data_IF_229039387671
#
_entry.id   IF_229039387671
#
_cell.length_a   1.000
_cell.length_b   1.000
_cell.length_c   1.000
_cell.angle_alpha   90.00
_cell.angle_beta   90.00
_cell.angle_gamma   90.00
#
_symmetry.space_group_name_H-M   'P 1'
#
loop_
_entity.id
_entity.type
_entity.pdbx_description
1 polymer ?
#
# COMPACT_ATOMS: atom_id res chain seq x y z
N UNK A 1 -3.19 -18.55 -23.54
CA UNK A 1 -3.99 -17.31 -24.60
C UNK A 1 -4.21 -15.83 -22.61
N UNK A 2 -3.50 -14.63 -23.28
CA UNK A 2 -3.71 -13.89 -22.62
C UNK A 2 -5.28 -13.55 -22.30
N UNK A 3 -5.96 -13.09 -21.34
CA UNK A 3 -7.59 -12.84 -21.35
C UNK A 3 -7.34 -11.39 -22.42
N UNK A 4 -8.10 -10.78 -23.54
CA UNK A 4 -8.80 -9.53 -24.27
C UNK A 4 -8.67 -8.93 -23.40
N UNK A 5 -9.21 -8.85 -21.96
CA UNK A 5 -9.30 -7.84 -21.15
C UNK A 5 -8.29 -7.67 -20.58
N UNK A 6 -7.08 -8.68 -20.39
CA UNK A 6 -5.89 -8.16 -19.63
C UNK A 6 -4.74 -7.25 -20.98
N UNK A 7 -5.30 -7.00 -21.78
CA UNK A 7 -5.02 -6.84 -23.10
C UNK A 7 -5.37 -5.19 -23.42
N UNK A 8 -6.54 -5.25 -23.14
CA UNK A 8 -7.25 -3.66 -22.95
C UNK A 8 -6.93 -3.01 -21.79
N UNK A 9 -6.21 -3.13 -20.51
CA UNK A 9 -5.67 -2.84 -19.54
C UNK A 9 -3.94 -2.23 -20.05
N UNK A 10 -3.67 -2.67 -21.14
CA UNK A 10 -2.50 -2.48 -21.72
C UNK A 10 -2.50 -0.91 -22.19
N UNK A 11 -2.95 -0.47 -22.62
CA UNK A 11 -3.14 1.00 -23.33
C UNK A 11 -3.28 2.11 -22.10
N UNK A 12 -2.66 2.47 -21.11
CA UNK A 12 -2.27 3.39 -20.64
C UNK A 12 -2.77 5.17 -21.41
N UNK A 13 -3.88 5.73 -21.18
CA UNK A 13 -3.67 6.88 -22.25
C UNK A 13 -2.70 7.91 -22.14
N UNK A 14 -2.73 8.42 -23.12
CA UNK A 14 -1.34 9.74 -23.03
C UNK A 14 -1.97 11.01 -22.62
N UNK A 15 -1.74 11.95 -22.21
CA UNK A 15 -1.88 13.21 -22.21
C UNK A 15 -0.88 13.91 -22.65
N UNK A 16 -0.90 15.36 -23.31
CA UNK A 16 -0.37 16.46 -24.10
C UNK A 16 -0.07 17.60 -22.96
N UNK A 17 1.16 17.76 -22.61
CA UNK A 17 1.54 19.29 -22.14
C UNK A 17 2.09 20.17 -22.58
N UNK A 18 1.52 21.31 -23.24
CA UNK A 18 2.23 22.45 -23.73
C UNK A 18 2.76 23.17 -22.51
N UNK A 19 3.97 23.44 -22.75
CA UNK A 19 5.10 24.59 -22.07
C UNK A 19 5.31 25.47 -23.08
N UNK A 20 5.92 26.36 -22.73
CA UNK A 20 6.53 27.38 -23.25
C UNK A 20 7.99 27.04 -23.85
N UNK A 21 8.40 25.79 -23.88
CA UNK A 21 9.35 24.90 -24.28
C UNK A 21 9.14 23.98 -24.74
N UNK A 22 7.54 24.22 -25.55
CA UNK A 22 7.30 22.76 -26.17
C UNK A 22 6.28 22.06 -25.73
N UNK A 23 5.68 21.52 -26.39
CA UNK A 23 4.84 20.06 -26.04
C UNK A 23 5.65 18.69 -25.48
N UNK A 24 5.42 18.14 -24.77
CA UNK A 24 5.42 16.89 -24.05
C UNK A 24 4.62 15.72 -23.55
N UNK A 25 4.48 14.97 -23.64
CA UNK A 25 3.68 13.95 -23.99
C UNK A 25 3.77 12.82 -22.44
N UNK A 26 3.36 12.63 -21.87
CA UNK A 26 2.96 11.68 -20.59
C UNK A 26 2.31 10.79 -20.56
N UNK A 27 2.01 9.33 -20.51
CA UNK A 27 1.00 8.60 -19.87
C UNK A 27 0.59 9.07 -18.55
N UNK A 28 -0.62 8.74 -18.29
CA UNK A 28 -1.33 9.26 -17.06
C UNK A 28 -0.52 9.31 -15.83
N UNK A 29 0.49 7.83 -15.58
CA UNK A 29 0.86 7.47 -14.50
C UNK A 29 1.98 8.28 -14.35
N UNK A 30 2.67 8.50 -15.62
CA UNK A 30 3.56 9.29 -15.35
C UNK A 30 3.51 10.79 -15.29
N UNK A 31 2.48 11.34 -15.48
CA UNK A 31 1.87 12.93 -15.10
C UNK A 31 1.90 12.74 -14.08
N UNK A 32 0.76 11.72 -13.59
CA UNK A 32 1.25 11.78 -11.71
C UNK A 32 2.24 11.75 -11.12
N UNK A 33 2.89 10.92 -11.01
CA UNK A 33 4.78 10.75 -10.96
C UNK A 33 5.03 11.82 -10.79
N UNK A 34 4.89 12.87 -11.65
CA UNK A 34 5.66 14.28 -11.35
C UNK A 34 4.70 15.09 -10.28
N UNK A 35 3.82 15.17 -9.61
CA UNK A 35 2.84 15.21 -8.43
C UNK A 35 3.16 14.53 -7.89
N UNK A 36 3.79 13.08 -7.79
CA UNK A 36 4.31 12.59 -6.95
C UNK A 36 3.65 11.67 -5.97
N UNK A 37 2.30 10.93 -6.78
CA UNK A 37 1.90 10.31 -6.71
C UNK A 37 2.04 8.96 -7.20
N UNK A 38 2.28 7.76 -6.42
CA UNK A 38 2.14 6.58 -7.29
C UNK A 38 0.69 5.78 -6.88
N UNK A 39 0.77 5.37 -7.87
CA UNK A 39 -0.24 4.01 -7.61
C UNK A 39 0.20 2.54 -7.55
N UNK A 40 -0.24 1.97 -6.06
CA UNK A 40 -0.34 0.45 -6.28
C UNK A 40 -1.78 0.01 -5.93
N UNK A 41 -2.02 -0.21 -7.60
CA UNK A 41 -3.12 -1.44 -8.18
C UNK A 41 -2.89 -2.73 -8.19
N UNK A 42 -3.59 -3.49 -8.10
CA UNK A 42 -3.68 -4.73 -8.37
C UNK A 42 -3.00 -5.76 -7.19
N UNK A 43 -2.45 -6.91 -7.37
CA UNK A 43 -1.57 -7.58 -6.22
C UNK A 43 -0.40 -7.40 -6.39
N UNK A 44 0.06 -7.17 -5.07
CA UNK A 44 1.28 -7.22 -4.68
C UNK A 44 2.62 -8.27 -4.86
N UNK A 45 2.97 -7.77 -5.99
CA UNK A 45 4.28 -8.64 -6.59
C UNK A 45 5.56 -7.96 -7.24
N UNK A 46 6.53 -8.97 -7.22
CA UNK A 46 8.37 -8.54 -7.18
C UNK A 46 8.35 -7.15 -8.53
N UNK A 47 7.82 -7.63 -9.03
CA UNK A 47 7.71 -6.75 -10.15
C UNK A 47 7.14 -5.36 -10.15
N UNK A 48 6.07 -5.29 -9.21
CA UNK A 48 5.24 -3.97 -9.20
C UNK A 48 6.25 -3.23 -7.66
N UNK A 49 6.51 -4.40 -6.57
CA UNK A 49 7.27 -3.99 -5.54
C UNK A 49 8.91 -2.96 -5.88
N UNK A 50 9.11 -3.44 -6.94
CA UNK A 50 10.67 -3.52 -7.59
C UNK A 50 10.77 -1.90 -8.08
N UNK A 51 9.34 -1.45 -9.14
CA UNK A 51 8.50 -0.20 -9.74
C UNK A 51 7.99 0.75 -8.64
N UNK A 52 7.51 0.16 -7.74
CA UNK A 52 6.95 0.90 -6.66
C UNK A 52 8.13 1.69 -5.45
N UNK A 53 9.02 0.62 -5.51
CA UNK A 53 10.34 1.21 -4.45
C UNK A 53 11.09 2.16 -5.44
N UNK A 54 11.48 1.62 -6.55
CA UNK A 54 12.23 2.68 -7.91
C UNK A 54 11.64 4.03 -7.74
N UNK A 55 10.20 3.96 -7.86
CA UNK A 55 9.46 5.14 -7.74
C UNK A 55 9.62 6.36 -6.24
N UNK A 56 9.67 5.34 -5.18
CA UNK A 56 9.88 6.12 -4.08
C UNK A 56 11.35 7.01 -3.84
N UNK A 57 12.27 5.77 -4.26
CA UNK A 57 13.60 5.96 -4.41
C UNK A 57 13.91 7.83 -5.34
N UNK A 58 13.45 7.68 -6.66
CA UNK A 58 13.44 8.36 -7.68
C UNK A 58 13.25 9.58 -6.77
N UNK A 59 11.35 9.66 -6.17
CA UNK A 59 10.89 10.65 -5.65
C UNK A 59 11.84 11.33 -4.70
N UNK A 60 12.10 10.78 -3.74
CA UNK A 60 13.28 11.21 -2.66
C UNK A 60 14.42 11.79 -3.26
N UNK A 61 15.28 11.35 -4.47
CA UNK A 61 16.44 12.19 -5.13
C UNK A 61 15.99 13.33 -5.52
N UNK A 62 14.47 13.77 -6.37
CA UNK A 62 14.11 14.49 -7.28
C UNK A 62 14.51 15.67 -5.64
N UNK A 63 13.32 15.44 -4.73
CA UNK A 63 12.92 16.41 -3.74
C UNK A 63 12.87 15.71 -2.37
N UNK A 64 13.70 15.62 -1.08
CA UNK A 64 13.66 14.71 -0.46
C UNK A 64 12.73 15.45 0.92
N UNK A 65 12.60 16.29 0.74
CA UNK A 65 11.50 17.53 1.80
C UNK A 65 10.32 17.17 1.40
N UNK A 66 10.10 16.84 -0.33
CA UNK A 66 8.63 17.37 -0.21
C UNK A 66 7.60 15.67 -0.65
N UNK A 67 6.63 15.62 0.58
CA UNK A 67 5.72 14.15 0.35
C UNK A 67 5.35 13.09 -0.83
N UNK A 68 5.27 12.25 -0.30
CA UNK A 68 4.80 11.14 -1.38
C UNK A 68 3.52 10.82 -0.81
N UNK A 69 2.68 10.67 -2.11
CA UNK A 69 1.11 10.52 -1.89
C UNK A 69 1.35 8.64 -2.47
N UNK A 70 0.86 7.73 -1.82
CA UNK A 70 0.64 6.45 -1.95
C UNK A 70 -0.62 5.99 -2.16
N UNK A 71 -1.59 5.71 -3.60
CA UNK A 71 -3.01 5.70 -3.79
C UNK A 71 -2.95 3.67 -3.73
N UNK A 72 -3.73 3.18 -2.74
CA UNK A 72 -3.74 1.80 -2.81
C UNK A 72 -5.12 1.47 -3.22
N UNK A 73 -5.29 0.57 -3.74
CA UNK A 73 -6.28 -0.18 -4.45
C UNK A 73 -5.84 -2.16 -4.62
N UNK A 74 -5.43 -2.50 -3.35
CA UNK A 74 -4.89 -3.56 -3.28
C UNK A 74 -5.26 -4.81 -2.91
N UNK A 75 -5.70 -6.40 -2.87
CA UNK A 75 -6.41 -6.94 -2.58
C UNK A 75 -4.81 -7.74 -1.85
N UNK A 76 -3.48 -7.10 -1.76
CA UNK A 76 -2.35 -8.11 -1.23
C UNK A 76 -1.76 -8.53 -1.68
N UNK A 77 -0.72 -9.84 -1.37
CA UNK A 77 -0.27 -10.47 -2.16
C UNK A 77 0.83 -11.01 -1.31
N UNK A 78 2.15 -10.91 -2.33
CA UNK A 78 3.49 -11.52 -1.82
C UNK A 78 4.17 -10.94 -0.46
N UNK A 79 4.07 -11.33 0.13
CA UNK A 79 5.04 -10.50 1.62
C UNK A 79 5.88 -10.18 1.63
N UNK A 80 7.20 -11.00 1.12
CA UNK A 80 8.13 -10.34 0.62
C UNK A 80 8.16 -9.05 -0.34
N UNK A 81 7.20 -9.07 -1.10
CA UNK A 81 7.59 -7.65 -1.94
C UNK A 81 7.07 -6.82 -1.59
N UNK A 82 5.96 -6.93 -0.56
CA UNK A 82 4.74 -5.96 0.11
C UNK A 82 6.17 -5.30 1.51
N UNK A 83 7.14 -6.43 1.89
CA UNK A 83 7.96 -6.20 2.75
C UNK A 83 8.82 -4.66 2.16
N UNK A 84 9.31 -5.07 1.14
CA UNK A 84 10.44 -4.33 0.29
C UNK A 84 10.06 -2.72 0.04
N UNK A 85 8.55 -3.23 0.20
CA UNK A 85 7.42 -1.60 -0.47
C UNK A 85 7.78 -1.07 0.91
N UNK A 86 7.50 -1.37 1.99
CA UNK A 86 7.27 -1.17 3.29
C UNK A 86 8.48 -0.62 3.69
N UNK A 87 9.30 -0.95 4.01
CA UNK A 87 11.34 -0.73 4.18
C UNK A 87 11.26 0.81 3.86
N UNK A 88 11.05 0.17 2.13
CA UNK A 88 11.04 1.32 1.54
C UNK A 88 10.57 2.96 2.28
N UNK A 89 9.25 2.38 2.10
CA UNK A 89 8.52 4.07 2.67
C UNK A 89 9.13 4.47 4.33
N UNK A 90 9.42 3.85 4.80
CA UNK A 90 10.37 3.64 6.48
C UNK A 90 11.86 4.47 5.93
N UNK A 91 12.26 4.15 4.97
CA UNK A 91 13.78 4.51 4.69
C UNK A 91 13.98 5.43 3.74
N UNK A 92 13.04 5.81 3.22
CA UNK A 92 13.28 7.51 2.37
C UNK A 92 12.73 8.63 3.56
N UNK A 93 13.52 9.74 3.44
CA UNK A 93 13.33 10.82 4.14
C UNK A 93 12.12 11.25 3.81
N UNK A 94 11.44 11.50 2.65
CA UNK A 94 9.71 12.54 2.43
C UNK A 94 9.10 11.53 3.33
N UNK A 95 7.92 12.12 3.96
CA UNK A 95 6.59 11.10 4.33
C UNK A 95 6.00 11.13 3.16
N UNK A 96 5.77 9.78 3.54
CA UNK A 96 4.44 8.63 2.60
C UNK A 96 3.24 9.00 3.15
N UNK A 97 2.34 9.67 2.19
CA UNK A 97 1.21 9.87 2.78
C UNK A 97 0.47 8.10 1.86
N UNK A 98 -0.60 8.22 2.78
CA UNK A 98 -1.38 7.05 1.89
C UNK A 98 -2.81 6.96 1.65
N UNK A 99 -3.44 6.68 0.61
CA UNK A 99 -4.94 6.29 0.58
C UNK A 99 -5.37 5.80 -0.15
N UNK A 100 -6.59 4.92 1.10
CA UNK A 100 -7.40 3.66 0.03
C UNK A 100 -8.36 4.54 -0.81
N UNK A 101 -8.10 3.88 -2.03
CA UNK A 101 -9.02 3.96 -2.92
C UNK A 101 -10.34 2.88 -3.02
N UNK A 102 -10.46 2.18 -2.92
CA UNK A 102 -11.22 0.72 -3.02
C UNK A 102 -11.47 -0.39 -2.04
N UNK A 103 -10.12 -0.96 -2.13
CA UNK A 103 -9.81 -1.71 -1.08
C UNK A 103 -8.31 -1.29 -0.54
N UNK A 104 -8.09 -2.23 0.52
CA UNK A 104 -6.85 -2.63 1.00
C UNK A 104 -6.45 -3.49 2.28
N UNK A 105 -6.68 -4.83 1.28
CA UNK A 105 -6.64 -6.11 2.00
C UNK A 105 -5.14 -7.01 2.19
N UNK A 106 -5.17 -7.34 3.57
CA UNK A 106 -3.42 -8.32 3.65
C UNK A 106 -2.40 -7.04 3.52
N UNK A 107 -1.61 -7.31 2.72
CA UNK A 107 -0.15 -6.51 2.40
C UNK A 107 -0.60 -5.12 1.66
N UNK A 108 -2.14 -5.01 1.16
CA UNK A 108 -2.70 -3.81 0.69
C UNK A 108 -3.11 -2.95 2.36
N UNK A 109 -3.27 -3.50 3.20
CA UNK A 109 -3.90 -2.68 4.55
C UNK A 109 -2.69 -2.45 5.43
N UNK A 110 -0.85 -3.26 5.15
CA UNK A 110 -0.51 -3.35 6.00
C UNK A 110 0.79 -2.26 5.22
N UNK A 111 0.36 -1.72 3.89
CA UNK A 111 1.48 -0.70 3.31
C UNK A 111 0.42 0.60 4.03
N UNK A 112 -1.41 0.16 3.72
CA UNK A 112 -1.80 1.72 4.42
C UNK A 112 -1.73 2.09 5.65
N UNK A 113 -1.62 1.20 6.34
CA UNK A 113 -1.17 1.31 7.72
C UNK A 113 0.20 1.82 8.06
N UNK A 114 1.19 1.80 7.45
CA UNK A 114 2.62 2.03 6.96
C UNK A 114 2.72 3.52 6.29
N UNK A 115 2.12 4.04 6.24
CA UNK A 115 2.27 5.55 5.51
C UNK A 115 2.19 6.59 6.86
N UNK A 116 3.37 7.51 7.06
CA UNK A 116 3.53 8.45 7.89
C UNK A 116 2.10 8.72 8.79
N UNK A 117 2.46 8.97 9.88
CA UNK A 117 0.83 9.13 11.05
C UNK A 117 0.61 10.36 10.46
N UNK A 118 -1.00 9.97 11.16
CA UNK A 118 -2.22 11.26 10.74
C UNK A 118 -1.97 11.38 9.22
N UNK A 119 -1.40 11.13 8.49
CA UNK A 119 -1.44 10.81 6.64
C UNK A 119 -1.67 9.43 5.92
N UNK A 120 -2.76 9.02 6.97
CA UNK A 120 -3.30 7.60 6.06
C UNK A 120 -4.98 7.59 6.14
N UNK A 121 -5.30 7.67 4.89
CA UNK A 121 -6.75 7.78 4.59
C UNK A 121 -7.29 6.83 3.83
N UNK A 122 -9.03 7.01 3.64
CA UNK A 122 -9.74 6.23 3.04
C UNK A 122 -10.90 6.94 2.17
N UNK A 123 -11.28 6.46 1.72
CA UNK A 123 -12.61 7.23 1.02
C UNK A 123 -13.34 6.34 1.50
N UNK A 124 -14.72 6.57 1.56
CA UNK A 124 -16.01 6.31 2.31
C UNK A 124 -16.27 4.75 1.70
N UNK A 125 -15.98 4.51 1.18
CA UNK A 125 -16.51 3.33 0.06
C UNK A 125 -15.63 1.96 -0.13
N UNK A 126 -14.17 2.60 1.17
CA UNK A 126 -13.34 1.53 0.60
C UNK A 126 -13.34 0.50 1.76
N UNK A 127 -12.66 -0.66 1.37
CA UNK A 127 -12.86 -1.89 2.38
C UNK A 127 -11.53 -2.05 2.73
N UNK A 128 -11.05 -2.38 4.03
CA UNK A 128 -9.73 -2.96 4.68
C UNK A 128 -10.25 -4.35 5.31
N UNK A 129 -9.09 -4.66 5.16
CA UNK A 129 -8.79 -6.37 5.04
C UNK A 129 -7.89 -6.80 5.92
N UNK A 130 -7.59 -7.46 7.40
CA UNK A 130 -6.60 -7.84 7.82
C UNK A 130 -6.30 -8.85 8.37
N UNK A 131 -6.04 -9.77 7.70
CA UNK A 131 -5.46 -11.55 8.17
C UNK A 131 -4.14 -11.78 8.44
N UNK A 132 -3.91 -13.12 9.38
CA UNK A 132 -2.42 -13.37 9.34
C UNK A 132 -2.12 -13.96 7.56
N UNK A 133 -0.62 -13.92 7.43
CA UNK A 133 0.07 -14.53 6.87
C UNK A 133 -0.89 -16.58 6.01
N UNK A 134 -1.10 -16.57 5.16
CA UNK A 134 -0.75 -17.74 4.55
C UNK A 134 -0.04 -17.98 3.61
N UNK A 135 0.22 -19.45 3.88
CA UNK A 135 1.31 -20.56 2.86
C UNK A 135 1.42 -21.82 2.63
N UNK A 136 1.93 -22.31 1.93
CA UNK A 136 1.82 -24.09 1.99
C UNK A 136 2.97 -24.79 1.67
N UNK A 137 3.19 -25.89 2.09
CA UNK A 137 4.81 -26.31 1.52
C UNK A 137 5.07 -27.96 1.56
N UNK A 138 5.42 -28.20 0.98
CA UNK A 138 5.43 -29.84 0.83
C UNK A 138 7.09 -30.52 0.69
N UNK A 139 7.06 -31.46 1.43
CA UNK A 139 8.74 -32.09 1.15
C UNK A 139 8.75 -33.35 2.39
N UNK A 140 9.92 -33.29 2.89
CA UNK A 140 10.64 -33.90 3.76
C UNK A 140 10.05 -33.57 5.51
N UNK A 141 9.73 -34.24 6.43
CA UNK A 141 9.81 -33.59 7.75
C UNK A 141 10.21 -32.47 8.07
N UNK A 142 11.29 -32.67 8.28
CA UNK A 142 12.47 -31.82 8.46
C UNK A 142 12.58 -29.99 7.77
N UNK A 143 11.72 -29.92 6.49
CA UNK A 143 11.62 -29.12 5.76
C UNK A 143 10.48 -28.60 5.90
N UNK A 144 9.35 -29.27 6.18
CA UNK A 144 7.96 -28.38 6.89
C UNK A 144 8.21 -27.95 7.93
N UNK A 145 8.58 -28.70 8.91
CA UNK A 145 9.53 -27.80 10.31
C UNK A 145 10.08 -26.62 9.93
N UNK A 146 10.68 -26.40 9.28
CA UNK A 146 11.59 -25.33 9.04
C UNK A 146 10.72 -24.32 8.44
N UNK A 147 9.98 -24.25 7.36
CA UNK A 147 9.13 -23.43 7.01
C UNK A 147 7.63 -23.24 7.43
N UNK A 148 7.27 -24.42 8.40
CA UNK A 148 6.59 -23.41 9.56
C UNK A 148 7.44 -22.82 10.85
N UNK A 149 8.29 -22.78 11.35
CA UNK A 149 8.91 -21.97 12.11
C UNK A 149 9.27 -21.05 11.51
N UNK A 150 9.76 -20.35 10.48
CA UNK A 150 9.74 -19.19 9.66
C UNK A 150 8.32 -18.86 9.14
N UNK A 151 6.86 -19.48 8.71
CA UNK A 151 5.87 -18.56 8.70
C UNK A 151 5.38 -18.06 9.87
N UNK A 152 5.76 -18.78 10.81
CA UNK A 152 5.40 -17.88 11.95
C UNK A 152 6.49 -16.61 12.86
N UNK A 153 7.56 -16.76 12.47
CA UNK A 153 8.68 -15.49 12.51
C UNK A 153 7.69 -14.44 11.69
N UNK A 154 7.49 -14.77 10.24
CA UNK A 154 7.07 -13.76 9.56
C UNK A 154 5.43 -13.29 10.07
N UNK A 155 4.49 -14.39 10.30
CA UNK A 155 3.32 -13.90 11.30
C UNK A 155 3.70 -12.63 12.49
N UNK A 156 4.57 -13.11 12.89
CA UNK A 156 4.77 -12.21 14.46
C UNK A 156 4.93 -10.96 14.51
N UNK A 157 6.52 -11.08 13.19
CA UNK A 157 6.56 -9.86 12.52
C UNK A 157 5.71 -8.52 11.86
N UNK A 158 4.73 -9.09 11.19
CA UNK A 158 3.68 -8.65 10.49
C UNK A 158 2.67 -8.15 11.55
N UNK A 159 2.22 -8.95 12.61
CA UNK A 159 1.74 -8.33 13.68
C UNK A 159 2.66 -7.07 14.86
N UNK A 160 3.86 -7.22 14.37
CA UNK A 160 4.58 -6.02 15.35
C UNK A 160 4.36 -4.81 14.38
N UNK A 161 4.48 -4.94 13.35
CA UNK A 161 4.16 -3.74 12.08
C UNK A 161 2.65 -3.01 12.22
N UNK A 162 1.69 -4.02 12.66
CA UNK A 162 0.64 -3.30 12.56
C UNK A 162 1.03 -2.39 14.34
N UNK A 163 0.83 -3.70 15.30
CA UNK A 163 1.49 -3.11 16.89
C UNK A 163 1.66 -2.00 16.36
N UNK A 164 3.07 -1.08 15.54
CA UNK A 164 3.78 0.01 15.89
C UNK A 164 2.90 1.03 15.08
N UNK A 165 2.17 0.80 14.22
CA UNK A 165 1.34 1.90 13.44
C UNK A 165 0.18 1.76 14.06
N UNK A 166 -0.52 0.97 14.19
CA UNK A 166 -1.97 1.25 14.88
C UNK A 166 -1.87 1.67 16.86
N UNK A 167 -0.63 1.59 17.49
CA UNK A 167 -0.38 1.69 18.37
C UNK A 167 -1.72 0.41 19.61
N UNK A 168 -1.89 -0.46 18.76
CA UNK A 168 -2.66 -1.78 19.36
C UNK A 168 -2.02 -2.45 19.99
N UNK A 169 -2.37 -3.21 21.37
CA UNK A 169 -1.56 -4.14 21.86
C UNK A 169 -1.40 -5.13 20.84
N UNK A 170 -0.21 -6.09 21.07
CA UNK A 170 0.01 -7.40 20.04
C UNK A 170 -0.82 -8.71 20.06
N UNK A 171 -1.49 -8.88 21.26
CA UNK A 171 -2.71 -9.59 21.89
C UNK A 171 -3.86 -9.12 20.88
N UNK A 172 -4.33 -8.12 21.28
CA UNK A 172 -5.59 -7.57 20.06
C UNK A 172 -5.27 -7.92 18.89
N UNK A 173 -4.00 -7.35 17.77
CA UNK A 173 -3.83 -7.26 16.84
C UNK A 173 -3.94 -9.00 16.21
N UNK A 174 -2.97 -9.66 17.34
CA UNK A 174 -2.96 -11.06 16.97
C UNK A 174 -4.03 -12.02 17.24
N UNK A 175 -5.10 -11.46 17.53
CA UNK A 175 -6.81 -12.01 17.65
C UNK A 175 -7.21 -11.31 16.42
N UNK A 176 -7.59 -10.13 16.48
CA UNK A 176 -7.90 -9.42 15.22
C UNK A 176 -7.82 -10.40 13.79
N UNK A 177 -6.37 -10.58 13.41
CA UNK A 177 -5.74 -11.08 12.72
C UNK A 177 -5.63 -12.75 11.99
N UNK A 178 -6.24 -13.12 12.97
CA UNK A 178 -6.29 -14.81 13.37
C UNK A 178 -7.23 -15.40 11.63
N UNK A 179 -8.54 -14.62 12.03
CA UNK A 179 -9.12 -14.89 10.79
C UNK A 179 -9.27 -13.60 9.48
N UNK A 180 -10.15 -13.62 8.45
CA UNK A 180 -10.14 -12.68 8.10
C UNK A 180 -10.91 -11.60 8.32
N UNK A 181 -10.69 -10.24 8.62
CA UNK A 181 -11.16 -9.62 9.48
C UNK A 181 -11.55 -8.10 8.84
N UNK A 182 -12.63 -7.90 8.33
CA UNK A 182 -12.96 -6.88 7.37
C UNK A 182 -13.33 -5.56 7.86
N UNK A 183 -13.07 -4.63 7.59
CA UNK A 183 -13.37 -3.79 8.36
C UNK A 183 -14.13 -2.09 7.25
N UNK A 184 -14.96 -1.13 7.64
CA UNK A 184 -15.23 -0.19 6.86
C UNK A 184 -14.14 0.81 6.82
N UNK A 185 -14.41 2.13 6.42
CA UNK A 185 -13.52 2.96 6.50
C UNK A 185 -13.55 3.50 7.97
N UNK A 186 -14.50 3.35 8.62
CA UNK A 186 -15.05 4.26 9.87
C UNK A 186 -14.08 3.30 11.01
N UNK A 187 -14.24 1.91 10.73
CA UNK A 187 -13.99 1.02 11.49
C UNK A 187 -12.47 0.98 11.43
N UNK A 188 -12.06 0.96 10.21
CA UNK A 188 -10.60 1.11 9.64
C UNK A 188 -9.84 2.33 10.69
N UNK A 189 -10.22 3.37 10.83
CA UNK A 189 -10.08 4.40 11.39
C UNK A 189 -10.23 4.09 12.70
N UNK A 190 -11.14 3.77 13.26
CA UNK A 190 -11.33 3.50 14.58
C UNK A 190 -10.50 2.28 15.44
N UNK A 191 -10.22 1.37 14.23
CA UNK A 191 -9.13 0.31 14.89
C UNK A 191 -7.49 0.90 14.80
N UNK A 192 -7.63 1.84 14.17
CA UNK A 192 -5.90 2.85 13.52
C UNK A 192 -5.30 2.14 12.49
N UNK A 193 -6.06 1.89 11.61
CA UNK A 193 -5.19 1.54 10.52
C UNK A 193 -5.23 2.71 8.91
N UNK A 194 -6.19 3.60 9.35
CA UNK A 194 -6.19 4.96 9.14
C UNK A 194 -6.20 6.01 9.96
N UNK A 195 -6.01 7.15 9.85
CA UNK A 195 -5.87 8.58 10.63
C UNK A 195 -7.53 9.12 10.16
N UNK A 196 -8.34 9.34 8.90
CA UNK A 196 -9.44 9.71 8.49
C UNK A 196 -9.88 9.28 7.58
N UNK A 197 -11.31 9.45 7.45
CA UNK A 197 -12.01 9.00 6.08
C UNK A 197 -12.15 10.39 5.45
N UNK A 198 -11.86 10.45 4.19
CA UNK A 198 -12.08 11.89 3.39
C UNK A 198 -13.24 11.37 2.06
N UNK A 199 -13.94 12.48 2.83
CA UNK A 199 -15.20 12.47 1.61
C UNK A 199 -15.37 13.63 0.60
N UNK A 200 -14.25 14.61 0.47
CA UNK A 200 -13.86 15.49 -0.47
C UNK A 200 -12.43 15.92 -0.62
N UNK A 201 -12.25 16.40 -1.60
CA UNK A 201 -10.59 16.62 -1.91
C UNK A 201 -10.61 17.71 -0.90
N UNK A 202 -11.29 18.85 -0.93
CA UNK A 202 -11.05 20.17 -0.08
C UNK A 202 -10.84 19.34 1.54
N UNK A 203 -10.94 18.55 1.85
CA UNK A 203 -10.69 18.11 3.84
C UNK A 203 -9.10 17.36 3.81
N UNK A 204 -8.72 17.03 2.36
CA UNK A 204 -7.19 16.90 2.10
C UNK A 204 -6.43 18.03 2.65
N UNK A 205 -6.98 19.45 1.62
CA UNK A 205 -5.85 20.54 1.24
C UNK A 205 -6.02 21.21 2.37
N UNK A 206 -6.98 21.09 3.48
CA UNK A 206 -7.26 22.20 4.64
C UNK A 206 -8.33 22.90 4.21
N UNK A 207 -9.09 22.25 3.14
CA UNK A 207 -9.97 23.84 2.81
C UNK A 207 -11.17 23.34 3.48
N UNK A 208 -11.94 24.12 4.83
CA UNK A 208 -13.19 23.96 4.97
C UNK A 208 -14.79 23.46 3.89
N UNK A 209 -15.21 22.47 3.49
CA UNK A 209 -16.23 22.46 2.80
C UNK A 209 -17.51 23.37 2.80
#
# INVERSE_FOLDING_TARGET
>A
MRNPVDTAMALVPMVVEQTNRGERSYDIYSRLLKERIIFLTGAVEDHMATLVCAQLLFLEAENPKKEIALYINSPGGVVTAGMAIYDTMQFIKPAVSTLCIGQAASMGSLLLAAGHKDMRFATPNSRIMVHQPSGGFQGQASDIERHARDILKMKRRLNEVYVKHTGRTYEEVEKTLDRDHFMDADEAQGWGVIDKVLTSRLEMEGEQA
#
